data_IF_518457790083
#
_entry.id   IF_518457790083
#
_cell.length_a   1.000
_cell.length_b   1.000
_cell.length_c   1.000
_cell.angle_alpha   90.00
_cell.angle_beta   90.00
_cell.angle_gamma   90.00
#
_symmetry.space_group_name_H-M   'P 1'
#
loop_
_entity.id
_entity.type
_entity.pdbx_description
1 polymer ?
#
# COMPACT_ATOMS: atom_id res chain seq x y z
N UNK A 1 2.16 -61.13 6.88
CA UNK A 1 1.92 -60.68 5.65
C UNK A 1 1.41 -59.52 5.08
N UNK A 2 2.28 -58.47 4.67
CA UNK A 2 1.82 -57.48 4.56
C UNK A 2 0.50 -57.15 3.57
N UNK A 3 -0.32 -56.57 4.32
CA UNK A 3 -1.64 -56.71 3.57
C UNK A 3 -1.80 -54.73 2.94
N UNK A 4 -2.17 -55.08 1.19
CA UNK A 4 -2.02 -53.55 0.98
C UNK A 4 -3.36 -53.36 0.39
N UNK A 5 -4.14 -51.97 0.54
CA UNK A 5 -5.75 -51.50 -0.01
C UNK A 5 -5.29 -51.19 -1.50
N UNK A 6 -6.44 -52.06 -2.37
CA UNK A 6 -6.05 -51.71 -4.26
C UNK A 6 -7.72 -52.04 -4.11
N UNK A 7 -7.64 -51.60 -5.46
CA UNK A 7 -9.03 -51.41 -6.35
C UNK A 7 -9.73 -52.91 -6.06
N UNK A 8 -11.10 -52.93 -6.40
CA UNK A 8 -11.86 -54.38 -6.61
C UNK A 8 -11.45 -55.35 -7.34
N UNK A 9 -10.88 -56.69 -6.71
CA UNK A 9 -10.72 -57.98 -7.88
C UNK A 9 -11.65 -57.70 -8.78
N UNK A 10 -10.75 -57.96 -10.47
CA UNK A 10 -11.27 -57.77 -11.36
C UNK A 10 -11.81 -59.23 -11.84
N UNK A 11 -12.08 -60.42 -11.17
CA UNK A 11 -12.72 -61.52 -11.29
C UNK A 11 -14.05 -62.04 -10.65
N UNK A 12 -14.88 -62.47 -11.33
CA UNK A 12 -16.28 -62.51 -11.62
C UNK A 12 -16.70 -63.03 -10.25
N UNK A 13 -17.47 -62.43 -9.50
CA UNK A 13 -18.15 -62.30 -8.09
C UNK A 13 -17.15 -61.98 -6.70
N UNK A 14 -15.74 -61.61 -7.14
CA UNK A 14 -14.70 -61.34 -6.17
C UNK A 14 -14.82 -59.99 -5.82
N UNK A 15 -15.21 -59.17 -4.67
CA UNK A 15 -15.35 -57.92 -4.82
C UNK A 15 -14.02 -57.18 -3.57
N UNK A 16 -13.04 -58.54 -2.98
CA UNK A 16 -11.83 -57.88 -2.35
C UNK A 16 -11.11 -56.99 -2.72
N UNK A 17 -10.73 -55.72 -1.41
CA UNK A 17 -10.12 -54.83 -2.15
C UNK A 17 -8.60 -55.11 -1.34
N UNK A 18 -8.41 -56.05 -0.12
CA UNK A 18 -6.75 -56.18 0.23
C UNK A 18 -6.28 -57.39 -0.39
N UNK A 19 -5.28 -56.62 -0.98
CA UNK A 19 -4.07 -57.97 -1.93
C UNK A 19 -3.16 -58.16 -0.68
N UNK A 20 -2.48 -59.53 -0.57
CA UNK A 20 -0.99 -59.49 -0.20
C UNK A 20 0.21 -60.28 -2.03
N UNK A 21 1.04 -60.31 -1.57
CA UNK A 21 2.27 -60.29 -2.57
C UNK A 21 3.19 -62.05 -1.91
N UNK A 22 2.60 -62.94 -2.79
CA UNK A 22 3.80 -63.69 -2.32
C UNK A 22 4.54 -64.19 -3.86
N UNK A 23 5.69 -64.47 -3.73
CA UNK A 23 6.34 -64.77 -4.39
C UNK A 23 6.62 -63.31 -5.99
N UNK A 24 6.48 -62.38 -5.51
CA UNK A 24 6.50 -61.14 -6.69
C UNK A 24 5.08 -61.02 -7.36
N UNK A 25 3.65 -61.97 -7.19
CA UNK A 25 3.28 -62.14 -7.82
C UNK A 25 1.80 -61.22 -6.60
N UNK A 26 0.76 -60.50 -7.47
CA UNK A 26 -0.21 -59.98 -6.55
C UNK A 26 -1.73 -60.98 -6.67
N UNK A 27 -1.77 -61.16 -4.87
CA UNK A 27 -3.04 -62.31 -4.71
C UNK A 27 -4.18 -61.41 -3.87
N UNK A 28 -5.42 -61.58 -4.22
CA UNK A 28 -6.50 -60.70 -3.65
C UNK A 28 -6.56 -61.72 -2.08
N UNK A 29 -7.11 -61.42 -0.97
CA UNK A 29 -7.26 -62.08 0.45
C UNK A 29 -7.93 -63.61 -0.24
N UNK A 30 -8.78 -63.51 -1.00
CA UNK A 30 -9.58 -64.85 -1.32
C UNK A 30 -8.71 -65.62 -2.69
N UNK A 31 -7.56 -65.02 -2.89
CA UNK A 31 -6.42 -66.29 -3.15
C UNK A 31 -6.04 -66.05 -5.35
N UNK A 32 -6.75 -64.92 -5.62
CA UNK A 32 -7.34 -64.36 -6.62
C UNK A 32 -5.87 -63.96 -7.49
N UNK A 33 -5.18 -64.29 -8.34
CA UNK A 33 -4.34 -63.86 -9.18
C UNK A 33 -4.45 -62.40 -9.47
N UNK A 34 -3.79 -61.65 -9.86
CA UNK A 34 -4.22 -60.20 -10.42
C UNK A 34 -3.01 -60.37 -12.09
N UNK A 35 -3.91 -60.32 -13.26
CA UNK A 35 -2.83 -61.14 -14.50
C UNK A 35 -1.78 -59.11 -14.57
N UNK A 36 -0.33 -59.43 -14.87
CA UNK A 36 0.02 -58.60 -16.03
C UNK A 36 0.59 -57.92 -15.11
N UNK A 37 0.90 -57.90 -13.35
CA UNK A 37 2.04 -56.89 -12.83
C UNK A 37 2.86 -57.67 -12.05
N UNK A 38 4.10 -58.54 -12.49
CA UNK A 38 5.36 -58.67 -11.84
C UNK A 38 5.83 -57.81 -11.25
N UNK A 39 6.26 -57.96 -9.50
CA UNK A 39 6.86 -56.77 -8.95
C UNK A 39 8.07 -57.33 -9.23
N UNK A 40 8.95 -56.44 -10.05
CA UNK A 40 10.23 -56.39 -10.17
C UNK A 40 11.09 -56.34 -9.08
N UNK A 41 11.33 -57.24 -7.92
CA UNK A 41 12.23 -57.25 -7.24
C UNK A 41 13.77 -56.37 -7.24
N UNK A 42 13.81 -55.22 -7.53
CA UNK A 42 15.02 -55.08 -7.61
C UNK A 42 16.25 -55.14 -6.19
N UNK A 43 16.63 -56.63 -6.49
CA UNK A 43 17.77 -57.04 -6.06
C UNK A 43 19.18 -56.20 -6.33
N UNK A 44 19.33 -55.37 -4.77
CA UNK A 44 20.83 -54.75 -5.37
C UNK A 44 21.09 -53.16 -5.97
N UNK A 45 21.01 -52.62 -4.89
CA UNK A 45 21.81 -51.61 -4.60
C UNK A 45 22.55 -50.82 -5.70
N UNK A 46 21.32 -49.86 -6.57
CA UNK A 46 22.45 -48.77 -7.45
C UNK A 46 21.84 -47.36 -6.34
N UNK A 47 23.20 -46.74 -6.09
CA UNK A 47 23.58 -45.55 -5.60
C UNK A 47 22.26 -44.91 -5.21
N UNK A 48 21.66 -44.55 -3.68
CA UNK A 48 20.76 -44.15 -3.54
C UNK A 48 21.31 -42.28 -3.25
N UNK A 49 21.09 -41.44 -4.34
CA UNK A 49 21.39 -39.79 -4.50
C UNK A 49 20.78 -39.52 -5.55
N UNK A 50 19.35 -39.51 -5.34
CA UNK A 50 18.56 -38.94 -6.43
C UNK A 50 17.72 -37.83 -5.50
N UNK A 51 18.14 -36.52 -5.19
CA UNK A 51 17.86 -35.34 -4.70
C UNK A 51 16.29 -34.99 -5.39
N UNK A 52 15.27 -35.54 -5.12
CA UNK A 52 13.47 -35.47 -5.22
C UNK A 52 13.80 -33.77 -5.49
N UNK A 53 13.92 -32.78 -6.78
CA UNK A 53 13.54 -31.73 -6.86
C UNK A 53 12.06 -31.68 -7.22
N UNK A 54 11.50 -31.16 -5.99
CA UNK A 54 10.12 -30.97 -5.99
C UNK A 54 9.99 -29.94 -6.57
N UNK A 55 9.26 -30.12 -8.00
CA UNK A 55 8.74 -29.28 -8.91
C UNK A 55 7.73 -28.65 -8.46
N UNK A 56 8.92 -27.03 -8.70
CA UNK A 56 8.54 -26.38 -8.23
C UNK A 56 7.14 -25.82 -9.48
N UNK A 57 5.95 -25.73 -8.80
CA UNK A 57 4.77 -25.12 -9.15
C UNK A 57 5.17 -23.75 -9.95
N UNK A 58 4.72 -24.14 -10.95
CA UNK A 58 4.96 -22.77 -11.88
C UNK A 58 3.71 -21.44 -11.40
N UNK A 59 4.10 -20.69 -10.55
CA UNK A 59 3.58 -19.37 -10.29
C UNK A 59 3.23 -19.03 -11.55
N UNK A 60 1.95 -18.99 -12.29
CA UNK A 60 1.59 -18.27 -13.05
C UNK A 60 2.04 -16.45 -12.68
N UNK A 61 2.80 -16.47 -13.52
CA UNK A 61 3.49 -14.93 -13.61
C UNK A 61 2.19 -13.90 -13.66
N UNK A 62 1.87 -13.65 -12.24
CA UNK A 62 0.97 -12.43 -12.23
C UNK A 62 1.93 -11.24 -12.94
N UNK A 63 1.20 -11.33 -14.05
CA UNK A 63 1.42 -9.76 -14.90
C UNK A 63 0.72 -8.57 -14.33
N UNK A 64 1.57 -8.18 -12.94
CA UNK A 64 1.61 -6.89 -12.81
C UNK A 64 2.62 -6.71 -13.16
N UNK A 65 3.35 -6.06 -13.96
CA UNK A 65 4.58 -5.33 -14.41
C UNK A 65 4.43 -4.14 -13.17
N UNK A 66 4.94 -4.56 -12.57
CA UNK A 66 5.46 -3.22 -11.89
C UNK A 66 5.83 -1.73 -12.58
N UNK A 67 4.79 -0.82 -12.44
CA UNK A 67 5.41 0.57 -13.18
C UNK A 67 6.98 1.15 -12.83
N UNK A 68 7.45 1.48 -13.57
CA UNK A 68 8.95 2.04 -13.86
C UNK A 68 8.96 3.25 -13.73
N UNK A 69 9.89 4.04 -13.33
CA UNK A 69 10.41 5.38 -13.66
C UNK A 69 9.32 6.88 -13.40
N UNK A 70 9.24 6.87 -14.51
CA UNK A 70 8.26 8.47 -14.46
C UNK A 70 6.51 7.73 -14.37
N UNK A 71 6.24 6.95 -15.10
CA UNK A 71 4.84 6.12 -14.55
C UNK A 71 4.23 5.68 -13.42
N UNK A 72 5.26 4.88 -12.70
CA UNK A 72 5.23 4.81 -11.02
C UNK A 72 5.13 5.70 -10.15
N UNK A 73 5.87 6.88 -11.02
CA UNK A 73 5.37 8.41 -9.90
C UNK A 73 4.58 8.92 -10.37
N UNK A 74 3.54 9.32 -11.91
CA UNK A 74 2.79 9.39 -11.96
C UNK A 74 1.31 8.73 -11.23
N UNK A 75 1.62 7.40 -11.31
CA UNK A 75 0.88 6.63 -10.25
C UNK A 75 0.52 6.90 -8.63
N UNK A 76 2.02 7.07 -8.17
CA UNK A 76 1.87 7.66 -6.99
C UNK A 76 1.25 9.10 -6.62
N UNK A 77 1.43 9.99 -7.64
CA UNK A 77 0.61 11.08 -7.34
C UNK A 77 -0.64 11.00 -7.11
N UNK A 78 -1.24 9.87 -8.61
CA UNK A 78 -2.62 9.74 -8.61
C UNK A 78 -2.79 8.99 -6.89
N UNK A 79 -2.76 7.98 -6.61
CA UNK A 79 -2.67 7.16 -5.44
C UNK A 79 -2.77 8.15 -4.28
N UNK A 80 -1.79 9.67 -4.55
CA UNK A 80 -2.14 10.79 -2.90
C UNK A 80 -3.19 11.49 -3.65
N UNK A 81 -3.35 11.70 -4.65
CA UNK A 81 -4.66 12.31 -4.75
C UNK A 81 -6.20 11.35 -4.33
N UNK A 82 -6.08 10.33 -4.45
CA UNK A 82 -7.05 9.33 -3.77
C UNK A 82 -7.04 9.67 -2.26
N UNK A 83 -5.77 9.68 -1.39
CA UNK A 83 -6.35 9.92 -0.16
C UNK A 83 -6.56 11.27 -0.10
N UNK A 84 -5.66 12.30 -0.61
CA UNK A 84 -6.17 13.64 -0.18
C UNK A 84 -8.01 13.97 -0.57
N UNK A 85 -8.58 13.10 -1.37
CA UNK A 85 -9.59 13.22 -1.65
C UNK A 85 -10.94 12.61 -0.47
N UNK A 86 -10.22 11.38 -0.06
CA UNK A 86 -10.94 10.66 1.19
C UNK A 86 -11.10 11.74 2.36
N UNK A 87 -9.26 12.28 2.38
CA UNK A 87 -9.56 12.77 3.71
C UNK A 87 -10.58 14.21 3.13
N UNK A 88 -10.49 14.86 2.70
CA UNK A 88 -11.28 15.98 2.18
C UNK A 88 -12.76 15.53 2.60
N UNK A 89 -13.39 14.36 1.89
CA UNK A 89 -14.77 13.84 1.60
C UNK A 89 -15.00 13.71 3.23
N UNK A 90 -14.03 12.91 4.05
CA UNK A 90 -14.29 12.66 5.27
C UNK A 90 -15.09 13.86 6.56
N UNK A 91 -13.80 15.38 6.23
CA UNK A 91 -13.85 16.48 6.58
C UNK A 91 -15.63 17.32 6.37
N UNK A 92 -15.84 17.12 5.36
CA UNK A 92 -17.08 17.48 4.15
C UNK A 92 -18.52 16.74 5.06
N UNK A 93 -18.07 15.72 4.65
CA UNK A 93 -19.64 15.01 4.97
C UNK A 93 -19.36 14.08 6.08
N UNK A 94 -18.52 13.55 6.99
CA UNK A 94 -18.29 12.82 8.13
C UNK A 94 -18.20 14.46 8.95
N UNK A 95 -17.96 15.14 8.98
CA UNK A 95 -17.86 16.43 9.94
C UNK A 95 -18.52 17.48 9.88
N UNK A 96 -19.26 17.41 9.06
CA UNK A 96 -20.21 18.65 8.08
C UNK A 96 -19.53 19.82 8.15
N UNK A 97 -18.62 19.51 7.54
CA UNK A 97 -17.62 20.97 7.01
C UNK A 97 -17.96 21.52 5.96
N UNK A 98 -17.96 22.94 5.87
CA UNK A 98 -18.51 23.59 4.23
C UNK A 98 -18.23 22.54 2.85
N UNK A 99 -18.89 22.21 1.56
CA UNK A 99 -18.38 22.17 0.59
C UNK A 99 -17.46 22.35 -0.34
N UNK A 100 -17.29 23.81 0.18
CA UNK A 100 -16.19 24.84 -0.41
C UNK A 100 -14.80 24.22 0.11
N UNK A 101 -14.51 23.46 0.82
CA UNK A 101 -13.78 23.17 1.86
C UNK A 101 -13.07 22.01 0.80
N UNK A 102 -13.65 21.54 -0.12
CA UNK A 102 -13.23 20.41 -1.42
C UNK A 102 -12.28 20.78 -2.35
N UNK A 103 -13.36 22.42 -3.26
CA UNK A 103 -12.74 23.48 -3.80
C UNK A 103 -11.50 23.76 -3.62
N UNK A 104 -11.40 24.44 -2.61
CA UNK A 104 -9.95 24.90 -2.27
C UNK A 104 -8.91 24.01 -2.15
N UNK A 105 -8.89 23.10 -1.11
CA UNK A 105 -8.22 21.93 -1.22
C UNK A 105 -7.63 21.26 -2.41
N UNK A 106 -8.13 21.16 -3.33
CA UNK A 106 -8.27 20.78 -5.06
C UNK A 106 -7.60 21.86 -5.59
N UNK A 107 -8.13 23.47 -5.58
CA UNK A 107 -6.92 24.37 -5.91
C UNK A 107 -5.59 24.29 -5.63
N UNK A 108 -5.41 24.01 -4.40
CA UNK A 108 -3.83 24.29 -3.21
C UNK A 108 -3.72 23.22 -4.03
N UNK A 109 -3.70 22.12 -4.11
CA UNK A 109 -3.22 20.32 -4.88
C UNK A 109 -2.84 20.97 -6.30
N UNK A 110 -3.61 21.42 -7.34
CA UNK A 110 -3.63 22.18 -8.45
C UNK A 110 -2.36 22.49 -8.69
N UNK A 111 -2.46 23.67 -7.68
CA UNK A 111 -0.63 24.42 -8.06
C UNK A 111 0.27 23.91 -7.26
N UNK A 112 0.44 23.17 -6.36
CA UNK A 112 1.30 22.14 -6.01
C UNK A 112 1.92 21.02 -7.28
N UNK A 113 0.90 20.92 -7.83
CA UNK A 113 0.84 19.50 -8.85
C UNK A 113 1.83 20.51 -10.28
N UNK A 114 1.28 22.08 -10.67
CA UNK A 114 2.22 22.13 -11.63
C UNK A 114 3.50 22.46 -11.00
N UNK A 115 3.83 22.75 -9.92
CA UNK A 115 5.24 22.59 -9.85
C UNK A 115 6.11 22.03 -9.52
N UNK A 116 5.33 20.50 -9.08
CA UNK A 116 6.33 19.52 -9.21
C UNK A 116 6.18 18.54 -10.57
N UNK A 117 5.29 19.47 -11.70
CA UNK A 117 5.25 18.91 -12.64
C UNK A 117 6.64 20.26 -13.98
N UNK A 118 6.40 21.11 -12.86
CA UNK A 118 7.78 21.75 -13.38
C UNK A 118 9.04 21.50 -13.52
N UNK A 119 9.66 21.08 -12.28
CA UNK A 119 10.45 19.81 -12.02
C UNK A 119 10.99 18.89 -12.29
N UNK A 120 9.93 18.62 -13.76
CA UNK A 120 10.02 17.25 -14.20
C UNK A 120 10.78 17.95 -15.65
N UNK A 121 11.85 18.24 -15.76
CA UNK A 121 12.43 17.75 -16.95
C UNK A 121 13.56 16.26 -17.18
N UNK A 122 12.50 14.97 -17.12
CA UNK A 122 13.51 13.98 -16.72
C UNK A 122 13.50 13.18 -18.35
N UNK A 123 15.32 13.17 -18.18
CA UNK A 123 15.92 12.34 -18.79
C UNK A 123 15.94 10.81 -18.45
N UNK A 124 14.87 10.79 -17.96
CA UNK A 124 14.68 8.60 -18.01
C UNK A 124 14.11 7.94 -19.25
N UNK A 125 14.58 8.03 -20.40
CA UNK A 125 14.43 7.15 -21.04
C UNK A 125 14.38 5.22 -20.53
N UNK A 126 13.12 4.95 -20.22
CA UNK A 126 12.64 3.58 -19.84
C UNK A 126 12.96 2.80 -21.48
N UNK A 127 14.35 2.02 -21.56
CA UNK A 127 14.50 1.29 -22.56
C UNK A 127 14.01 0.23 -21.83
N UNK A 128 12.65 0.06 -23.07
CA UNK A 128 11.31 -1.40 -23.22
C UNK A 128 12.11 -2.26 -23.27
N UNK A 129 13.75 -1.95 -24.14
CA UNK A 129 14.80 -3.24 -24.97
C UNK A 129 15.14 -4.11 -24.26
N UNK A 130 15.61 -3.19 -22.68
CA UNK A 130 16.40 -4.16 -22.19
C UNK A 130 16.08 -5.40 -21.61
N UNK A 131 14.69 -5.33 -21.44
CA UNK A 131 14.14 -6.42 -20.73
C UNK A 131 13.51 -7.60 -21.44
N UNK A 132 14.07 -7.77 -22.50
CA UNK A 132 13.91 -8.75 -23.42
C UNK A 132 15.29 -9.64 -23.61
N UNK A 133 16.34 -8.64 -22.89
CA UNK A 133 17.61 -9.81 -23.20
C UNK A 133 17.83 -10.74 -22.14
N UNK A 134 17.59 -11.93 -22.65
CA UNK A 134 18.57 -13.44 -22.05
C UNK A 134 18.87 -13.39 -20.86
N UNK A 135 18.49 -14.01 -19.90
CA UNK A 135 18.16 -14.13 -18.55
C UNK A 135 19.88 -14.92 -18.38
N UNK A 136 20.96 -14.39 -18.60
CA UNK A 136 22.29 -15.26 -18.90
C UNK A 136 23.56 -14.17 -17.64
N UNK A 137 23.02 -13.27 -17.76
CA UNK A 137 23.99 -11.49 -16.62
C UNK A 137 23.13 -11.37 -15.50
N UNK A 138 23.26 -12.02 -14.31
CA UNK A 138 22.75 -11.59 -12.94
C UNK A 138 23.58 -10.58 -12.31
N UNK A 139 24.43 -9.76 -13.49
CA UNK A 139 25.07 -8.51 -12.85
C UNK A 139 24.37 -7.44 -13.16
N UNK A 140 23.90 -7.35 -14.27
CA UNK A 140 23.19 -6.03 -15.11
C UNK A 140 21.93 -5.78 -14.66
N UNK A 141 20.70 -6.72 -14.41
CA UNK A 141 19.71 -6.85 -13.47
C UNK A 141 19.77 -6.15 -12.08
N UNK A 142 21.10 -5.84 -11.57
CA UNK A 142 20.84 -6.32 -10.16
C UNK A 142 21.49 -4.33 -10.15
N UNK A 143 22.22 -3.65 -10.65
CA UNK A 143 22.62 -2.35 -11.53
C UNK A 143 21.35 -1.39 -11.77
N UNK A 144 20.36 -2.28 -12.49
CA UNK A 144 19.16 -1.54 -13.12
C UNK A 144 18.16 -0.80 -12.43
N UNK A 145 18.12 -2.29 -10.98
CA UNK A 145 16.96 -2.30 -9.90
C UNK A 145 17.50 -0.62 -9.22
N UNK A 146 18.72 -0.59 -8.85
CA UNK A 146 19.42 0.06 -7.83
C UNK A 146 19.33 1.90 -8.90
N UNK A 147 19.72 1.89 -9.66
CA UNK A 147 19.69 3.18 -10.60
C UNK A 147 18.24 3.54 -10.33
N UNK A 148 17.03 2.26 -11.19
CA UNK A 148 15.69 3.13 -10.70
C UNK A 148 15.27 3.51 -8.96
N UNK A 149 15.67 2.56 -8.11
CA UNK A 149 15.39 3.15 -6.66
C UNK A 149 16.27 4.35 -6.39
N UNK A 150 16.96 4.37 -7.04
CA UNK A 150 17.70 6.17 -6.74
C UNK A 150 17.03 7.44 -7.42
N UNK A 151 16.23 7.09 -8.72
CA UNK A 151 15.61 8.13 -9.11
C UNK A 151 14.19 8.02 -8.69
N UNK A 152 13.70 7.21 -8.19
CA UNK A 152 12.11 7.35 -7.07
C UNK A 152 12.36 8.01 -5.52
N UNK A 153 13.78 7.67 -5.44
CA UNK A 153 14.39 8.06 -4.05
C UNK A 153 14.57 9.67 -4.20
N UNK A 154 14.88 10.72 -5.19
CA UNK A 154 15.26 11.72 -5.42
C UNK A 154 13.78 12.36 -5.90
N UNK A 155 13.06 11.35 -6.49
CA UNK A 155 11.63 11.94 -6.99
C UNK A 155 10.63 12.39 -5.39
N UNK A 156 10.86 10.98 -4.45
CA UNK A 156 10.19 11.35 -2.88
C UNK A 156 10.85 12.30 -2.45
N UNK A 157 12.29 12.65 -2.33
CA UNK A 157 12.66 13.57 -1.80
C UNK A 157 12.03 15.21 -2.30
N UNK A 158 11.55 15.55 -3.39
CA UNK A 158 10.86 16.51 -3.56
C UNK A 158 9.09 16.72 -3.64
N UNK A 159 9.16 15.60 -2.92
CA UNK A 159 7.28 14.59 -3.32
C UNK A 159 6.62 15.17 -2.26
N UNK A 160 5.18 15.62 -2.08
CA UNK A 160 4.83 15.66 -1.21
C UNK A 160 4.47 14.53 -0.19
N UNK A 161 5.06 14.41 1.04
CA UNK A 161 4.50 13.65 2.25
C UNK A 161 2.95 13.06 2.00
N UNK A 162 2.95 12.11 3.00
CA UNK A 162 1.68 11.98 3.61
C UNK A 162 1.28 12.88 4.49
N UNK A 163 1.95 13.47 5.70
CA UNK A 163 1.84 14.16 6.32
C UNK A 163 1.14 16.18 5.61
N UNK A 164 1.64 16.06 4.83
CA UNK A 164 1.13 17.25 4.21
C UNK A 164 -0.29 17.35 3.66
N UNK A 165 -0.89 16.01 3.32
CA UNK A 165 -2.10 15.92 3.04
C UNK A 165 -3.36 16.38 4.02
N UNK A 166 -3.19 15.85 5.16
CA UNK A 166 -3.45 16.89 6.65
C UNK A 166 -3.56 18.33 6.60
N UNK A 167 -2.03 18.71 6.54
CA UNK A 167 -1.51 20.08 5.93
C UNK A 167 -2.12 20.75 5.37
N UNK A 168 -2.38 20.38 3.89
CA UNK A 168 -3.17 20.61 3.14
C UNK A 168 -5.06 20.95 3.65
N UNK A 169 -5.66 19.89 3.79
CA UNK A 169 -6.61 19.89 4.49
C UNK A 169 -6.95 21.27 5.65
N UNK A 170 -6.21 21.56 6.29
CA UNK A 170 -5.99 22.12 7.34
C UNK A 170 -5.96 23.86 6.81
N UNK A 171 -5.12 23.65 5.92
CA UNK A 171 -4.78 25.10 5.12
C UNK A 171 -6.18 25.20 4.39
N UNK A 172 -6.63 24.24 4.00
CA UNK A 172 -8.27 25.02 3.47
C UNK A 172 -9.33 25.78 4.75
N UNK A 173 -9.16 24.85 5.66
CA UNK A 173 -10.26 25.59 6.72
C UNK A 173 -9.58 26.58 7.48
N UNK A 174 -8.44 27.28 7.20
CA UNK A 174 -7.81 28.45 7.82
C UNK A 174 -8.28 29.49 6.68
N UNK A 175 -8.03 28.80 5.50
CA UNK A 175 -8.38 30.03 4.35
C UNK A 175 -10.54 30.36 4.31
N UNK A 176 -10.97 29.36 4.71
CA UNK A 176 -12.41 29.32 5.17
C UNK A 176 -12.51 29.89 6.56
N UNK A 177 -11.98 30.42 7.29
CA UNK A 177 -11.57 31.09 8.49
C UNK A 177 -12.41 30.07 9.97
N UNK A 178 -12.78 28.52 9.37
CA UNK A 178 -13.12 27.95 10.10
C UNK A 178 -12.70 27.70 11.73
N UNK A 179 -12.93 27.50 13.07
CA UNK A 179 -12.88 27.11 13.92
C UNK A 179 -12.35 25.83 14.12
N UNK A 180 -11.12 25.42 13.70
CA UNK A 180 -10.64 23.71 13.34
C UNK A 180 -9.25 24.31 13.96
N UNK A 181 -8.77 23.58 15.00
CA UNK A 181 -7.74 23.77 15.67
C UNK A 181 -6.78 22.24 15.25
N UNK A 182 -5.36 21.74 15.07
CA UNK A 182 -4.59 20.64 14.76
C UNK A 182 -4.54 20.00 15.99
N UNK A 183 -5.71 20.28 17.11
CA UNK A 183 -6.08 19.01 17.93
C UNK A 183 -7.11 18.26 17.30
N UNK A 184 -8.24 19.41 16.78
CA UNK A 184 -9.38 18.17 16.45
C UNK A 184 -8.74 17.21 15.14
N UNK A 185 -7.75 18.05 14.13
CA UNK A 185 -7.56 17.14 13.30
C UNK A 185 -6.41 16.14 13.70
N UNK A 186 -6.18 16.03 14.70
CA UNK A 186 -5.49 14.79 15.52
C UNK A 186 -6.21 13.74 16.11
N UNK A 187 -7.31 14.33 16.69
CA UNK A 187 -8.56 13.98 17.13
C UNK A 187 -9.52 12.78 16.29
N UNK A 188 -9.79 13.55 15.23
CA UNK A 188 -10.36 12.85 14.20
C UNK A 188 -9.37 11.65 13.51
N UNK A 189 -7.99 12.23 13.49
CA UNK A 189 -7.12 10.69 12.73
C UNK A 189 -6.98 9.65 14.07
N UNK A 190 -7.27 9.93 15.17
CA UNK A 190 -7.16 9.25 16.15
C UNK A 190 -8.35 8.21 16.03
N UNK A 191 -9.36 8.66 16.13
CA UNK A 191 -10.88 8.17 15.88
C UNK A 191 -11.11 7.06 14.71
N UNK A 192 -10.07 7.58 13.77
CA UNK A 192 -9.99 6.66 12.16
C UNK A 192 -10.99 7.21 11.67
N UNK A 193 -11.80 8.71 11.58
CA UNK A 193 -12.77 9.20 10.76
C UNK A 193 -11.78 10.07 9.76
N UNK A 194 -10.74 10.31 10.25
CA UNK A 194 -10.04 11.11 8.83
C UNK A 194 -8.88 10.00 8.06
N UNK A 195 -8.87 9.10 7.05
CA UNK A 195 -7.93 8.43 6.83
C UNK A 195 -6.85 8.84 6.64
N UNK A 196 -5.67 8.36 7.69
CA UNK A 196 -4.17 8.46 7.62
C UNK A 196 -3.42 7.47 7.64
N UNK A 197 -3.75 6.61 8.83
CA UNK A 197 -3.14 5.77 9.32
C UNK A 197 -3.73 4.05 7.88
N UNK A 198 -1.63 4.14 7.73
CA UNK A 198 -1.87 2.64 6.33
C UNK A 198 -2.89 3.27 5.21
N UNK A 199 -2.94 4.55 4.45
CA UNK A 199 -3.81 5.09 3.79
C UNK A 199 -3.63 4.14 1.99
N UNK A 200 -2.42 2.89 2.01
CA UNK A 200 -2.74 1.68 1.39
C UNK A 200 -3.97 0.83 1.53
N UNK A 201 -4.66 0.93 2.47
CA UNK A 201 -6.01 0.44 2.72
C UNK A 201 -6.81 0.87 1.84
N UNK A 202 -7.12 2.22 1.36
CA UNK A 202 -8.07 2.68 0.62
C UNK A 202 -7.91 2.70 -0.90
N UNK A 203 -6.70 2.25 -1.49
CA UNK A 203 -6.15 2.40 -2.69
C UNK A 203 -6.70 1.21 -3.54
N UNK A 204 -7.29 1.27 -4.58
CA UNK A 204 -7.29 0.11 -5.31
C UNK A 204 -6.21 -1.18 -5.34
N UNK A 205 -6.78 -2.52 -5.57
CA UNK A 205 -5.53 -3.25 -5.73
C UNK A 205 -4.45 -3.39 -6.79
N UNK A 206 -5.37 -2.88 -8.21
CA UNK A 206 -4.41 -2.69 -9.44
C UNK A 206 -3.51 -1.31 -9.80
N UNK A 207 -4.06 -0.13 -8.85
CA UNK A 207 -2.82 0.83 -8.28
C UNK A 207 -1.74 0.04 -7.32
N UNK A 208 -1.96 -0.52 -6.25
CA UNK A 208 -1.42 -0.99 -5.42
C UNK A 208 -0.18 -2.04 -5.77
N UNK A 209 -1.03 -3.14 -6.64
CA UNK A 209 -0.09 -4.55 -7.10
C UNK A 209 1.15 -4.02 -8.09
N UNK A 210 0.30 -2.12 -8.66
CA UNK A 210 1.70 -1.88 -9.82
C UNK A 210 2.66 -0.66 -9.11
N UNK A 211 2.45 -0.80 -7.59
CA UNK A 211 2.93 0.10 -7.18
C UNK A 211 4.64 -0.27 -6.90
N UNK A 212 6.40 1.00 -6.88
CA UNK A 212 7.12 0.33 -6.54
C UNK A 212 7.33 0.09 -5.14
N UNK A 213 7.90 -1.19 -4.28
CA UNK A 213 7.79 -0.41 -3.11
C UNK A 213 8.30 0.59 -2.13
N UNK A 214 9.17 1.47 -2.95
CA UNK A 214 9.84 2.74 -2.18
C UNK A 214 8.61 3.31 -1.97
N UNK A 215 7.59 3.56 -2.76
CA UNK A 215 6.07 4.25 -2.80
C UNK A 215 5.43 3.35 -1.97
N UNK A 216 5.49 2.37 -1.46
CA UNK A 216 4.36 1.45 -0.38
C UNK A 216 5.02 2.37 1.09
N UNK A 217 6.66 2.17 1.05
CA UNK A 217 7.11 2.81 2.24
C UNK A 217 6.78 4.32 2.81
N UNK A 218 6.39 4.88 1.34
CA UNK A 218 5.92 6.38 1.31
C UNK A 218 4.55 6.93 2.49
N UNK A 219 3.86 5.80 1.37
CA UNK A 219 2.40 5.69 1.68
C UNK A 219 2.53 4.98 3.46
N UNK A 220 3.48 4.08 4.45
CA UNK A 220 3.38 3.06 5.46
C UNK A 220 3.75 4.33 6.96
N UNK A 221 2.18 4.68 6.81
CA UNK A 221 1.93 6.02 8.32
C UNK A 221 1.60 4.47 9.62
N UNK A 222 2.76 4.37 10.11
CA UNK A 222 2.14 3.25 11.45
C UNK A 222 2.15 3.71 12.63
N UNK A 223 2.74 4.84 12.94
CA UNK A 223 2.11 6.00 14.51
C UNK A 223 1.37 7.46 13.69
N UNK A 224 0.50 7.47 14.85
CA UNK A 224 -0.64 8.50 14.81
C UNK A 224 0.59 10.11 14.98
N UNK A 225 0.06 10.90 14.23
CA UNK A 225 0.91 12.24 13.67
C UNK A 225 0.85 13.01 15.11
N UNK A 226 2.21 13.44 15.76
CA UNK A 226 2.24 14.30 16.93
C UNK A 226 1.98 16.09 16.31
N UNK A 227 0.96 16.52 17.37
CA UNK A 227 0.34 17.45 17.01
C UNK A 227 1.82 18.51 16.08
N UNK A 228 2.57 18.70 17.01
CA UNK A 228 3.78 19.21 16.68
C UNK A 228 4.40 19.01 14.73
N UNK A 229 4.33 17.98 14.71
CA UNK A 229 4.51 17.03 13.25
C UNK A 229 3.81 17.80 12.31
N UNK A 230 2.30 17.97 12.46
CA UNK A 230 1.41 18.32 11.67
C UNK A 230 1.76 20.14 12.05
N UNK A 231 1.59 20.66 12.77
CA UNK A 231 2.23 22.08 13.10
C UNK A 231 3.34 22.29 12.24
N UNK A 232 4.77 21.54 12.01
CA UNK A 232 5.73 21.82 10.61
C UNK A 232 5.33 21.46 9.47
N UNK A 233 4.59 20.92 9.32
CA UNK A 233 3.99 20.31 7.84
C UNK A 233 3.34 21.35 7.00
N UNK A 234 2.11 22.08 8.09
CA UNK A 234 1.66 22.85 7.85
C UNK A 234 2.53 24.50 7.60
N UNK A 235 3.94 25.01 8.64
CA UNK A 235 4.75 25.83 8.13
C UNK A 235 5.35 25.72 7.16
N UNK A 236 5.76 24.42 6.90
CA UNK A 236 6.80 23.92 5.48
C UNK A 236 5.68 24.31 4.34
N UNK A 237 4.77 24.38 4.56
CA UNK A 237 3.21 24.24 3.31
C UNK A 237 2.71 26.05 2.97
N UNK A 238 2.99 26.75 4.24
CA UNK A 238 2.75 28.13 3.94
C UNK A 238 3.46 28.46 3.91
N UNK A 239 4.70 28.86 4.02
CA UNK A 239 6.20 29.03 3.34
C UNK A 239 6.34 28.51 2.03
N UNK A 240 6.18 27.73 1.43
CA UNK A 240 6.05 27.32 0.17
C UNK A 240 5.45 27.90 -0.56
N UNK A 241 4.00 27.76 -0.19
CA UNK A 241 2.77 28.54 -0.74
C UNK A 241 3.09 29.72 -0.90
N UNK A 242 3.78 30.55 0.23
CA UNK A 242 3.87 32.25 -0.28
C UNK A 242 5.11 32.22 -1.37
N UNK A 243 6.12 31.08 -1.10
CA UNK A 243 7.46 31.45 -1.96
C UNK A 243 7.21 31.65 -3.50
N UNK A 244 5.76 30.30 -3.54
CA UNK A 244 6.05 30.03 -5.08
C UNK A 244 4.54 30.96 -5.61
N UNK A 245 3.59 30.37 -4.74
CA UNK A 245 2.60 31.27 -5.75
C UNK A 245 1.89 32.40 -4.69
N UNK A 246 2.44 33.30 -4.10
CA UNK A 246 2.38 34.53 -3.40
C UNK A 246 0.99 34.59 -2.58
N UNK A 247 0.96 33.02 -2.37
CA UNK A 247 -0.76 32.98 -0.91
C UNK A 247 -0.50 32.97 0.15
N UNK A 248 -1.26 34.05 0.61
CA UNK A 248 -1.53 34.11 2.28
C UNK A 248 -2.68 33.56 2.99
N UNK A 249 -1.74 32.82 4.28
CA UNK A 249 -2.89 32.28 5.09
C UNK A 249 -3.46 33.20 5.97
N UNK A 250 -4.81 33.43 6.04
CA UNK A 250 -4.79 34.03 7.25
C UNK A 250 -4.54 33.69 8.65
N UNK A 251 -5.07 34.33 9.89
CA UNK A 251 -4.22 33.76 11.27
C UNK A 251 -5.43 33.13 11.92
N UNK A 252 -5.36 32.02 12.71
CA UNK A 252 -6.19 30.97 12.87
C UNK A 252 -7.11 31.83 14.15
N UNK A 253 -8.21 31.70 13.64
CA UNK A 253 -9.67 32.11 13.90
C UNK A 253 -9.62 31.80 15.63
N UNK A 254 -9.08 32.62 16.68
CA UNK A 254 -8.63 32.43 17.72
C UNK A 254 -9.86 32.56 18.93
N UNK A 255 -11.00 33.61 18.66
CA UNK A 255 -11.82 33.77 19.24
C UNK A 255 -13.07 32.70 19.56
N UNK A 256 -12.85 31.98 17.88
CA UNK A 256 -14.36 30.82 18.23
C UNK A 256 -13.47 29.73 18.81
N UNK A 257 -12.08 29.41 18.60
CA UNK A 257 -11.26 28.52 19.09
C UNK A 257 -11.61 28.63 20.69
N UNK A 258 -11.27 30.07 21.26
CA UNK A 258 -11.04 29.83 22.46
C UNK A 258 -12.40 29.62 23.32
N UNK A 259 -13.61 30.01 22.50
CA UNK A 259 -15.16 29.61 23.04
C UNK A 259 -15.58 28.67 23.07
N UNK A 260 -14.77 27.49 21.80
CA UNK A 260 -15.30 26.14 21.80
C UNK A 260 -14.32 25.50 23.41
N UNK A 261 -13.14 26.04 23.78
CA UNK A 261 -12.32 25.86 24.54
C UNK A 261 -12.86 25.41 26.03
N UNK A 262 -13.59 26.82 26.26
CA UNK A 262 -14.15 27.40 27.25
C UNK A 262 -15.70 26.31 27.75
N UNK A 263 -16.29 26.46 26.54
CA UNK A 263 -17.37 25.14 26.35
C UNK A 263 -16.99 23.69 26.89
N UNK A 264 -15.99 23.36 26.19
CA UNK A 264 -15.45 21.92 26.34
C UNK A 264 -14.59 21.72 27.73
N UNK A 265 -14.40 22.97 28.82
CA UNK A 265 -13.70 23.02 30.12
C UNK A 265 -14.49 23.30 30.72
N UNK A 266 -15.77 23.49 30.57
CA UNK A 266 -16.89 24.42 31.52
C UNK A 266 -16.47 25.18 32.56
N UNK A 267 -15.64 26.18 31.60
CA UNK A 267 -14.94 27.49 32.39
C UNK A 267 -15.96 28.55 32.66
N UNK A 268 -16.06 29.10 33.80
CA UNK A 268 -16.77 30.06 34.21
C UNK A 268 -16.29 31.60 32.96
N UNK A 269 -17.52 32.16 32.29
CA UNK A 269 -17.77 33.19 31.16
C UNK A 269 -16.82 34.50 31.83
N UNK A 270 -16.50 34.51 32.74
CA UNK A 270 -15.67 35.70 33.44
C UNK A 270 -14.19 35.85 33.07
N UNK A 271 -13.51 34.61 32.54
CA UNK A 271 -12.60 34.61 31.83
C UNK A 271 -12.30 35.03 30.64
N UNK A 272 -13.32 34.70 29.53
CA UNK A 272 -13.56 35.07 27.87
C UNK A 272 -13.34 36.71 28.09
N UNK A 273 -14.05 37.37 28.91
CA UNK A 273 -14.02 39.15 28.51
C UNK A 273 -13.40 39.52 28.63
N UNK A 274 -11.94 39.05 29.65
CA UNK A 274 -10.51 39.74 29.37
C UNK A 274 -9.59 39.30 28.55
N UNK A 275 -10.13 38.32 27.96
CA UNK A 275 -8.94 37.40 26.27
C UNK A 275 -9.15 38.30 25.69
N UNK A 276 -10.44 38.61 25.40
CA UNK A 276 -11.19 39.05 24.12
C UNK A 276 -10.58 40.62 23.71
N UNK A 277 -10.15 41.01 24.42
CA UNK A 277 -9.49 42.54 24.42
C UNK A 277 -8.53 42.88 23.95
N UNK A 278 -7.59 41.83 23.32
CA UNK A 278 -5.41 42.01 22.81
C UNK A 278 -5.98 41.14 21.48
#
# INVERSE_FOLDING_TARGET
MAESMRGICGQEGCRETRYYIENGLWFCRQGHQQQGQEVVVDDENFGGHGRTARRKKVQAERRSKTYHGSDAFQLFLEAYQLLLWKQCHALVHGKGLPSELEGIVKDLWILRLEKIYEGRDDIYTDDENSTQLFSSQTGVSSELDKEEYQYHKRKLSTSPRVIDSLALCYLGTLLLRLPVSIGYMQEWVAEDEIPFMRPLRFIPSDMKDRLPAIYHMAFDTKNLPVGDQIHRAVADLIVLYHRDFSIEFPAINSSLLLFSYVKKLALPSKLTDKGLLL
#
